data_IF_365506610434
#
_entry.id   IF_365506610434
#
_cell.length_a   1.000
_cell.length_b   1.000
_cell.length_c   1.000
_cell.angle_alpha   90.00
_cell.angle_beta   90.00
_cell.angle_gamma   90.00
#
_symmetry.space_group_name_H-M   'P 1'
#
loop_
_entity.id
_entity.type
_entity.pdbx_description
1 polymer ?
#
# COMPACT_ATOMS: atom_id res chain seq x y z
N UNK A 1 -1.52 -9.49 -19.90
CA UNK A 1 -0.92 -9.69 -18.85
C UNK A 1 0.23 -8.40 -18.20
N UNK A 2 -1.12 -7.93 -17.40
CA UNK A 2 -0.77 -6.80 -16.56
C UNK A 2 0.77 -7.35 -15.93
N UNK A 3 1.66 -6.84 -15.79
CA UNK A 3 3.03 -6.77 -15.21
C UNK A 3 2.75 -6.26 -13.69
N UNK A 4 2.52 -6.76 -13.16
CA UNK A 4 2.78 -6.01 -11.34
C UNK A 4 3.87 -5.20 -11.61
N UNK A 5 4.10 -4.33 -10.69
CA UNK A 5 4.70 -2.89 -10.50
C UNK A 5 5.56 -3.20 -9.17
N UNK A 6 5.47 -4.38 -8.15
CA UNK A 6 6.51 -4.28 -6.96
C UNK A 6 6.76 -5.79 -7.13
N UNK A 7 8.07 -5.64 -6.17
CA UNK A 7 8.59 -6.80 -5.93
C UNK A 7 9.34 -6.90 -4.75
N UNK A 8 9.05 -7.86 -3.52
CA UNK A 8 9.59 -8.19 -2.39
C UNK A 8 10.44 -8.65 -1.81
N UNK A 9 11.05 -8.58 -1.09
CA UNK A 9 11.92 -9.79 0.06
C UNK A 9 11.27 -9.97 1.08
N UNK A 10 11.41 -11.03 1.69
CA UNK A 10 10.86 -11.16 3.28
C UNK A 10 11.27 -12.86 3.43
N UNK A 11 11.16 -13.18 4.84
CA UNK A 11 11.45 -14.67 5.08
C UNK A 11 10.04 -15.47 5.14
N UNK A 12 9.33 -16.05 4.70
CA UNK A 12 8.01 -15.85 4.41
C UNK A 12 7.75 -17.33 5.06
N UNK A 13 8.49 -18.35 5.38
CA UNK A 13 9.11 -19.89 5.84
C UNK A 13 9.16 -19.41 7.36
N UNK A 14 9.83 -18.72 7.37
CA UNK A 14 10.97 -17.97 8.70
C UNK A 14 12.22 -19.17 8.84
N UNK A 15 13.03 -19.33 7.69
CA UNK A 15 14.11 -20.75 7.69
C UNK A 15 15.10 -19.74 7.55
N UNK A 16 15.09 -18.32 7.54
CA UNK A 16 16.13 -17.49 8.14
C UNK A 16 17.18 -16.77 6.25
N UNK A 17 16.33 -17.23 5.53
CA UNK A 17 16.90 -16.54 4.22
C UNK A 17 15.71 -16.01 3.42
N UNK A 18 16.27 -15.10 2.85
CA UNK A 18 15.39 -14.43 2.30
C UNK A 18 14.55 -14.58 0.89
N UNK A 19 13.46 -14.62 0.65
CA UNK A 19 12.59 -15.11 -0.22
C UNK A 19 11.78 -14.02 -0.61
N UNK A 20 11.72 -14.15 -2.36
CA UNK A 20 11.36 -13.52 -3.31
C UNK A 20 9.80 -13.51 -3.58
N UNK A 21 8.68 -12.41 -3.41
CA UNK A 21 7.49 -11.94 -3.79
C UNK A 21 7.67 -11.37 -5.38
N UNK A 22 7.20 -11.42 -6.39
CA UNK A 22 7.16 -10.93 -7.49
C UNK A 22 6.59 -10.34 -7.87
N UNK A 23 6.61 -9.49 -8.94
CA UNK A 23 4.96 -8.35 -9.62
C UNK A 23 4.14 -9.46 -9.79
N UNK A 24 4.10 -10.58 -10.56
CA UNK A 24 3.14 -11.69 -10.85
C UNK A 24 2.53 -12.53 -9.68
N UNK A 25 2.93 -12.20 -8.64
CA UNK A 25 2.36 -12.80 -7.25
C UNK A 25 2.91 -14.24 -6.99
N UNK A 26 3.99 -14.61 -7.70
CA UNK A 26 4.95 -15.39 -7.28
C UNK A 26 5.55 -15.33 -6.26
N UNK A 27 5.67 -16.67 -5.36
CA UNK A 27 6.47 -16.98 -4.80
C UNK A 27 7.80 -17.36 -5.09
N UNK A 28 8.98 -16.97 -4.72
CA UNK A 28 10.16 -17.97 -5.17
C UNK A 28 10.90 -18.28 -3.93
N UNK A 29 10.86 -19.32 -3.42
CA UNK A 29 11.67 -20.07 -2.49
C UNK A 29 13.23 -19.85 -2.44
N UNK A 30 13.74 -19.05 -1.80
CA UNK A 30 15.64 -19.11 -1.82
C UNK A 30 16.15 -20.16 -0.89
N UNK A 31 16.52 -21.23 -1.43
CA UNK A 31 17.28 -22.35 -0.62
C UNK A 31 18.67 -22.39 -0.87
N UNK A 32 19.30 -21.49 0.07
CA UNK A 32 20.79 -21.18 0.09
C UNK A 32 21.33 -20.33 -1.24
N UNK A 33 20.70 -19.05 -1.70
CA UNK A 33 20.93 -18.51 -2.80
C UNK A 33 20.65 -18.71 -3.73
N UNK A 34 19.65 -20.19 -4.15
CA UNK A 34 18.66 -20.63 -5.07
C UNK A 34 17.20 -20.68 -5.35
N UNK A 35 16.78 -19.62 -6.10
CA UNK A 35 15.48 -19.24 -6.18
C UNK A 35 14.53 -19.98 -6.92
N UNK A 36 13.74 -20.86 -6.34
CA UNK A 36 12.93 -21.53 -6.92
C UNK A 36 11.60 -21.30 -6.82
N UNK A 37 10.82 -21.50 -8.02
CA UNK A 37 9.13 -21.12 -7.76
C UNK A 37 8.47 -21.80 -7.18
N UNK A 38 7.47 -21.82 -6.01
CA UNK A 38 6.51 -22.48 -5.09
C UNK A 38 5.25 -22.23 -5.38
N UNK A 39 4.55 -21.36 -6.11
CA UNK A 39 3.77 -20.93 -7.21
C UNK A 39 3.49 -21.20 -8.27
N UNK A 40 2.46 -22.15 -8.65
CA UNK A 40 2.35 -22.40 -10.57
C UNK A 40 1.55 -21.76 -11.08
N UNK A 41 0.23 -20.45 -10.60
CA UNK A 41 -0.13 -19.63 -11.46
C UNK A 41 -0.07 -18.60 -10.85
N UNK A 42 0.62 -18.06 -12.12
CA UNK A 42 0.87 -16.20 -11.51
C UNK A 42 -0.67 -15.54 -12.23
N UNK A 43 -1.26 -14.92 -11.00
CA UNK A 43 -2.02 -14.11 -10.57
C UNK A 43 -1.82 -12.41 -11.17
N UNK A 44 -2.52 -12.32 -12.27
CA UNK A 44 -2.75 -10.86 -12.68
C UNK A 44 -3.21 -9.72 -11.45
N UNK A 45 -1.77 -9.20 -11.17
CA UNK A 45 -2.23 -8.42 -10.18
C UNK A 45 -0.76 -6.68 -10.49
N UNK A 46 -1.16 -5.72 -9.78
CA UNK A 46 -0.90 -4.47 -10.06
C UNK A 46 0.49 -4.37 -8.95
N UNK A 47 -0.04 -4.94 -7.83
CA UNK A 47 0.65 -4.78 -6.88
C UNK A 47 0.56 -6.32 -5.72
N UNK A 48 1.73 -6.50 -5.40
CA UNK A 48 2.05 -7.86 -4.30
C UNK A 48 3.11 -7.11 -3.20
N UNK A 49 2.41 -7.59 -2.14
CA UNK A 49 3.52 -6.96 -1.02
C UNK A 49 3.41 -8.14 0.24
N UNK A 50 4.18 -8.32 1.20
CA UNK A 50 4.34 -9.46 2.36
C UNK A 50 4.12 -8.49 3.60
N UNK A 51 3.24 -8.81 4.36
CA UNK A 51 2.94 -8.07 5.68
C UNK A 51 2.63 -9.42 6.95
N UNK A 52 3.13 -8.36 7.94
CA UNK A 52 2.36 -9.74 8.89
C UNK A 52 1.24 -9.05 9.38
N UNK A 53 0.18 -9.41 8.94
CA UNK A 53 -1.23 -8.38 9.35
C UNK A 53 -1.82 -8.69 10.68
N UNK A 54 -1.77 -10.27 10.92
CA UNK A 54 -2.53 -10.75 12.68
C UNK A 54 -1.22 -10.63 13.50
N UNK A 55 -0.09 -10.43 13.47
CA UNK A 55 0.96 -10.27 14.53
C UNK A 55 1.45 -11.90 14.85
N UNK A 56 1.30 -12.75 13.77
CA UNK A 56 1.83 -14.28 14.40
C UNK A 56 3.29 -14.38 14.03
N UNK A 57 3.79 -13.51 13.22
CA UNK A 57 5.39 -13.76 12.79
C UNK A 57 5.67 -14.15 11.38
N UNK A 58 4.52 -15.19 10.66
CA UNK A 58 4.63 -15.64 9.31
C UNK A 58 4.26 -14.23 8.60
N UNK A 59 4.92 -14.24 7.51
CA UNK A 59 4.66 -13.44 6.20
C UNK A 59 3.43 -13.32 5.52
N UNK A 60 2.60 -12.84 5.46
CA UNK A 60 1.18 -12.74 4.85
C UNK A 60 1.44 -12.65 3.50
N UNK A 61 0.70 -13.10 2.36
CA UNK A 61 0.96 -12.01 1.23
C UNK A 61 -0.74 -11.40 0.80
N UNK A 62 -0.55 -10.19 0.35
CA UNK A 62 -1.47 -9.62 -0.15
C UNK A 62 -1.30 -9.09 -1.74
N UNK A 63 -1.76 -9.30 -2.47
CA UNK A 63 -2.50 -9.00 -3.80
C UNK A 63 -3.12 -7.52 -4.10
N UNK A 64 -2.94 -6.87 -4.73
CA UNK A 64 -3.94 -6.36 -5.49
C UNK A 64 -3.97 -6.13 -7.01
N UNK A 65 -5.22 -6.38 -7.12
CA UNK A 65 -5.76 -6.43 -8.76
C UNK A 65 -6.24 -5.20 -9.16
N UNK A 66 -7.27 -5.67 -10.00
CA UNK A 66 -8.26 -4.00 -10.83
C UNK A 66 -9.38 -4.27 -10.22
N UNK A 67 -9.96 -5.42 -9.54
CA UNK A 67 -10.99 -5.52 -8.67
C UNK A 67 -10.96 -6.18 -7.57
N UNK A 68 -10.13 -6.41 -7.00
CA UNK A 68 -10.00 -7.16 -5.73
C UNK A 68 -8.08 -6.76 -4.63
N UNK A 69 -8.63 -6.82 -3.37
CA UNK A 69 -7.65 -6.71 -2.53
C UNK A 69 -7.71 -7.52 -2.05
N UNK A 70 -6.79 -8.72 -2.11
CA UNK A 70 -6.77 -10.04 -1.50
C UNK A 70 -6.19 -10.26 -0.70
N UNK A 71 -6.21 -10.48 1.09
CA UNK A 71 -4.97 -11.20 1.80
C UNK A 71 -4.98 -12.95 2.03
N UNK A 72 -4.00 -12.75 1.67
CA UNK A 72 -3.27 -14.74 1.69
C UNK A 72 -3.00 -14.86 2.81
N UNK A 73 -3.75 -15.22 4.04
CA UNK A 73 -2.88 -15.61 5.61
C UNK A 73 -1.83 -16.89 5.29
N UNK A 74 -0.97 -16.73 5.67
CA UNK A 74 0.27 -17.55 6.05
C UNK A 74 0.38 -18.60 7.23
N UNK A 75 0.06 -19.48 7.21
CA UNK A 75 0.30 -20.17 8.02
C UNK A 75 1.18 -21.42 8.07
N UNK A 76 2.71 -20.65 8.54
CA UNK A 76 4.08 -21.95 8.04
C UNK A 76 4.17 -22.57 7.06
N UNK A 77 4.22 -21.55 5.71
CA UNK A 77 4.08 -21.81 4.43
C UNK A 77 2.97 -22.28 3.86
N UNK A 78 1.31 -22.39 4.68
CA UNK A 78 0.09 -22.73 3.83
C UNK A 78 -0.41 -21.36 3.55
N UNK A 79 -0.65 -21.05 2.69
CA UNK A 79 -1.39 -19.70 2.61
C UNK A 79 -2.78 -19.78 2.07
N UNK A 80 -3.94 -18.94 2.76
CA UNK A 80 -5.52 -19.14 2.57
C UNK A 80 -5.63 -17.86 2.70
N UNK A 81 -6.81 -17.71 2.01
CA UNK A 81 -7.73 -16.31 1.30
C UNK A 81 -8.23 -16.16 2.89
N UNK A 82 -7.95 -14.90 2.94
CA UNK A 82 -8.90 -13.94 4.47
C UNK A 82 -10.26 -13.39 3.45
N UNK A 83 -11.70 -13.63 3.95
CA UNK A 83 -12.83 -12.72 4.27
C UNK A 83 -12.01 -11.57 4.37
N UNK A 84 -11.35 -10.29 3.58
CA UNK A 84 -11.40 -8.93 4.31
C UNK A 84 -12.54 -8.27 3.59
N UNK A 85 -12.72 -6.72 4.19
CA UNK A 85 -13.08 -6.00 3.89
C UNK A 85 -12.72 -4.57 3.25
N UNK A 86 -11.17 -4.79 2.47
CA UNK A 86 -10.70 -4.27 2.14
C UNK A 86 -10.91 -3.70 0.47
N UNK A 87 -11.47 -2.63 0.33
CA UNK A 87 -11.73 -2.27 -1.11
C UNK A 87 -10.57 -2.13 -2.24
N UNK A 88 -10.93 -2.86 -3.44
CA UNK A 88 -9.73 -2.78 -4.69
C UNK A 88 -9.18 -1.26 -4.91
N UNK A 89 -8.57 -0.83 -5.53
CA UNK A 89 -8.54 0.22 -6.17
C UNK A 89 -7.59 0.43 -7.38
N UNK A 90 -8.22 0.64 -8.68
CA UNK A 90 -7.49 0.34 -10.09
C UNK A 90 -6.27 1.31 -10.09
N UNK A 91 -5.45 1.00 -10.31
CA UNK A 91 -3.74 1.13 -10.29
C UNK A 91 -3.27 1.37 -9.36
N UNK A 92 -4.08 1.03 -8.17
CA UNK A 92 -3.72 1.22 -7.13
C UNK A 92 -2.36 0.95 -6.09
N UNK A 93 -1.80 1.64 -4.52
CA UNK A 93 -1.36 1.12 -4.35
C UNK A 93 -1.79 1.08 -2.86
N UNK A 94 -1.08 0.21 -2.13
CA UNK A 94 -0.98 -0.38 -0.66
C UNK A 94 0.22 0.07 0.35
N UNK A 95 -0.27 0.61 1.60
CA UNK A 95 1.10 0.92 2.29
C UNK A 95 0.31 0.33 3.90
N UNK A 96 1.23 -0.33 4.48
CA UNK A 96 1.21 -0.62 5.34
C UNK A 96 1.54 0.25 6.65
N UNK A 97 1.26 0.18 7.55
CA UNK A 97 1.93 0.97 9.03
C UNK A 97 0.88 1.36 10.33
N UNK A 98 1.26 1.63 11.21
CA UNK A 98 0.49 1.04 12.76
C UNK A 98 0.44 2.69 12.85
N UNK A 99 -0.45 3.51 12.40
CA UNK A 99 -1.22 5.12 12.63
C UNK A 99 -1.39 5.49 13.83
N UNK A 100 -2.08 4.31 15.04
CA UNK A 100 -2.76 4.62 16.17
C UNK A 100 -1.92 4.08 16.87
N UNK A 101 -0.93 3.89 16.61
CA UNK A 101 0.40 3.17 17.29
C UNK A 101 -0.46 2.48 19.06
N UNK A 102 -1.10 1.30 18.30
CA UNK A 102 -1.65 0.36 18.58
C UNK A 102 -0.88 -1.42 18.78
N UNK A 103 0.18 -1.35 17.72
CA UNK A 103 0.95 -2.15 17.20
C UNK A 103 0.37 -3.15 16.16
N UNK A 104 -0.81 -2.93 15.58
CA UNK A 104 -1.41 -3.88 14.54
C UNK A 104 -0.90 -2.71 13.58
N UNK A 105 -0.77 -3.47 12.15
CA UNK A 105 -0.49 -2.77 11.06
C UNK A 105 -1.61 -2.81 10.82
N UNK A 106 -1.68 -0.97 10.27
CA UNK A 106 -3.08 -1.15 9.10
C UNK A 106 -2.72 -0.63 8.18
N UNK A 107 -3.81 -0.20 6.83
CA UNK A 107 -3.56 -0.22 5.41
C UNK A 107 -4.70 1.03 5.22
N UNK A 108 -3.17 1.88 4.26
CA UNK A 108 -4.05 2.64 3.23
C UNK A 108 -3.92 2.01 1.89
N UNK A 109 -4.84 2.21 1.11
CA UNK A 109 -5.10 1.86 0.21
C UNK A 109 -5.69 3.12 -0.60
N UNK A 110 -4.83 3.49 -1.79
CA UNK A 110 -5.09 4.36 -2.97
C UNK A 110 -4.70 3.95 -4.22
N UNK A 111 -5.60 4.72 -5.56
CA UNK A 111 -5.93 4.45 -6.38
C UNK A 111 -6.98 5.63 -7.68
N UNK A 112 -7.31 5.11 -8.05
CA UNK A 112 -8.55 5.51 -8.91
C UNK A 112 -9.78 5.97 -8.21
N UNK A 113 -9.59 7.16 -7.57
CA UNK A 113 -10.94 7.50 -6.80
C UNK A 113 -11.43 7.06 -5.88
N UNK A 114 -9.99 6.76 -5.22
CA UNK A 114 -10.23 5.81 -3.71
C UNK A 114 -8.54 6.18 -3.22
N UNK A 115 -9.12 6.70 -1.49
CA UNK A 115 -7.84 6.93 -0.73
C UNK A 115 -8.85 6.75 0.65
N UNK A 116 -8.60 5.73 1.09
CA UNK A 116 -9.24 5.02 2.62
C UNK A 116 -7.81 4.59 3.54
N UNK A 117 -7.71 4.67 4.87
CA UNK A 117 -7.42 4.15 5.74
C UNK A 117 -8.23 2.93 6.41
N UNK A 118 -7.65 2.14 6.70
CA UNK A 118 -8.75 0.98 7.36
C UNK A 118 -7.59 0.41 8.20
N UNK A 119 -8.06 0.88 9.90
CA UNK A 119 -7.77 0.38 10.96
C UNK A 119 -7.54 -1.31 11.27
N UNK A 120 -7.09 -1.70 11.39
CA UNK A 120 -6.86 -3.30 12.15
C UNK A 120 -7.05 -3.34 13.36
N UNK A 121 -7.68 -4.06 13.17
CA UNK A 121 -8.22 -4.27 14.77
C UNK A 121 -8.03 -6.05 15.05
N UNK A 122 -7.09 -6.51 15.09
CA UNK A 122 -6.27 -7.95 15.03
C UNK A 122 -7.16 -8.53 14.40
N UNK A 123 -6.49 -8.25 12.84
CA UNK A 123 -6.83 -8.89 11.50
C UNK A 123 -8.00 -8.82 11.00
N UNK A 124 -9.00 -7.71 11.49
CA UNK A 124 -10.78 -7.05 11.80
C UNK A 124 -10.51 -5.74 10.86
N UNK A 125 -10.33 -5.71 9.51
CA UNK A 125 -10.17 -4.36 9.06
C UNK A 125 -11.35 -3.08 9.19
N UNK A 126 -11.45 -1.94 9.45
CA UNK A 126 -12.71 -0.98 9.85
C UNK A 126 -12.13 -0.10 8.92
N UNK A 127 -12.80 0.90 8.01
CA UNK A 127 -12.35 1.75 6.73
C UNK A 127 -13.22 3.07 8.28
N UNK A 128 -11.80 3.98 8.64
CA UNK A 128 -12.15 5.30 9.52
C UNK A 128 -12.69 6.29 8.82
N UNK A 129 -13.17 6.12 7.81
CA UNK A 129 -13.48 7.81 6.65
C UNK A 129 -12.53 8.80 6.68
N UNK A 130 -11.29 8.33 6.43
CA UNK A 130 -10.04 9.37 7.22
C UNK A 130 -10.87 10.31 5.88
N UNK A 131 -10.70 11.42 5.97
CA UNK A 131 -10.84 12.93 5.04
C UNK A 131 -9.65 13.22 4.00
N UNK A 132 -9.19 12.05 3.79
CA UNK A 132 -7.56 11.91 2.84
C UNK A 132 -8.22 12.51 0.85
N UNK A 133 -9.29 12.98 1.10
CA UNK A 133 -9.68 14.03 0.10
C UNK A 133 -10.66 14.97 -0.03
N UNK A 134 -10.57 16.09 0.05
CA UNK A 134 -11.74 17.09 0.13
C UNK A 134 -12.14 17.49 -1.49
N UNK A 135 -13.22 17.20 -2.14
CA UNK A 135 -13.40 17.86 -3.15
C UNK A 135 -13.00 17.41 -4.07
N UNK A 136 -13.53 16.38 -5.15
CA UNK A 136 -13.97 16.68 -6.42
C UNK A 136 -14.64 14.88 -6.78
N UNK A 137 -15.63 15.43 -7.44
CA UNK A 137 -16.35 14.63 -8.65
C UNK A 137 -15.83 13.95 -9.89
N UNK A 138 -14.54 14.03 -10.05
CA UNK A 138 -13.18 13.73 -10.81
C UNK A 138 -12.95 12.94 -10.73
N UNK A 139 -12.50 11.97 -11.86
CA UNK A 139 -11.37 10.98 -11.91
C UNK A 139 -10.08 10.96 -11.81
N UNK A 140 -9.41 10.96 -10.21
CA UNK A 140 -8.33 10.84 -9.53
C UNK A 140 -7.41 9.63 -10.17
N UNK A 141 -6.34 9.90 -10.15
CA UNK A 141 -5.36 8.63 -10.13
C UNK A 141 -4.29 8.81 -9.26
N UNK A 142 -4.03 7.96 -7.97
CA UNK A 142 -2.90 7.60 -7.34
C UNK A 142 -2.31 6.80 -7.80
N UNK A 143 -1.10 7.00 -8.13
CA UNK A 143 0.37 5.85 -8.57
C UNK A 143 1.24 4.88 -7.38
N UNK A 144 1.00 5.97 -6.32
CA UNK A 144 1.65 5.50 -5.19
C UNK A 144 1.39 5.86 -3.87
N UNK A 145 1.42 5.57 -2.64
CA UNK A 145 1.02 6.35 -1.36
C UNK A 145 1.96 5.09 -0.14
N UNK A 146 2.12 6.27 1.42
CA UNK A 146 3.05 5.91 2.55
C UNK A 146 2.19 6.23 3.31
N UNK A 147 2.24 5.53 4.38
CA UNK A 147 2.45 6.05 6.07
C UNK A 147 4.12 7.01 5.90
N UNK A 148 3.62 7.21 6.86
CA UNK A 148 5.18 8.47 7.32
C UNK A 148 5.07 9.18 8.61
N UNK A 149 5.84 9.16 9.33
CA UNK A 149 6.21 9.85 10.89
C UNK A 149 6.49 11.23 9.86
N UNK A 150 5.94 12.30 9.49
CA UNK A 150 6.36 13.52 8.46
C UNK A 150 7.18 15.15 9.40
N UNK A 151 6.65 14.45 10.73
CA UNK A 151 6.68 15.72 11.48
C UNK A 151 7.51 15.16 13.01
N UNK A 152 7.72 13.90 12.90
CA UNK A 152 8.61 12.70 13.93
C UNK A 152 7.52 13.38 15.18
N UNK A 153 6.66 13.16 15.30
CA UNK A 153 5.68 13.25 16.43
C UNK A 153 5.49 11.94 16.91
N UNK A 154 5.88 10.75 16.05
CA UNK A 154 5.80 9.37 16.97
C UNK A 154 4.28 8.65 15.97
N UNK A 155 3.44 9.25 15.35
CA UNK A 155 2.36 9.26 14.92
C UNK A 155 2.57 9.20 13.11
N UNK A 156 2.11 8.19 12.65
CA UNK A 156 2.37 7.73 11.28
C UNK A 156 1.41 8.77 10.41
N UNK A 157 1.90 9.85 9.91
CA UNK A 157 1.17 10.59 8.65
C UNK A 157 0.88 9.78 7.81
N UNK A 158 0.29 9.89 5.99
CA UNK A 158 0.20 9.75 4.79
C UNK A 158 0.86 10.53 3.92
N UNK A 159 0.99 10.10 2.50
CA UNK A 159 1.53 10.60 1.46
C UNK A 159 0.78 10.04 0.21
N UNK A 160 0.50 10.80 -0.96
CA UNK A 160 0.75 10.22 -2.45
C UNK A 160 0.85 10.94 -3.31
N UNK A 161 1.16 10.70 -4.28
CA UNK A 161 1.59 10.99 -5.70
C UNK A 161 0.74 10.67 -6.53
N UNK A 162 0.04 12.04 -7.66
CA UNK A 162 -0.77 11.33 -8.67
C UNK A 162 -1.23 12.37 -9.49
N UNK A 163 -2.62 12.34 -9.71
CA UNK A 163 -3.40 13.48 -10.32
C UNK A 163 -5.13 13.46 -10.20
N UNK A 164 -5.74 14.63 -10.82
CA UNK A 164 -6.66 14.62 -11.22
C UNK A 164 -6.72 15.37 -12.69
N UNK A 165 -7.99 14.89 -13.41
CA UNK A 165 -8.80 15.31 -14.63
C UNK A 165 -9.74 16.29 -14.27
N UNK A 166 -9.58 17.59 -14.48
CA UNK A 166 -10.53 18.31 -14.75
C UNK A 166 -11.43 17.82 -15.96
N UNK A 167 -12.91 17.79 -15.58
CA UNK A 167 -13.94 17.29 -16.65
C UNK A 167 -14.11 18.85 -17.37
N UNK A 168 -14.50 18.67 -18.62
CA UNK A 168 -14.18 17.75 -19.47
C UNK A 168 -12.57 17.34 -20.18
N UNK A 169 -12.49 16.67 -20.84
CA UNK A 169 -11.38 16.07 -21.62
C UNK A 169 -10.75 17.05 -22.13
N UNK A 170 -11.53 17.36 -22.78
CA UNK A 170 -10.91 18.35 -24.34
C UNK A 170 -10.60 19.64 -23.64
N UNK A 171 -10.25 20.37 -22.36
CA UNK A 171 -9.46 21.58 -22.32
C UNK A 171 -8.32 21.01 -21.50
N UNK A 172 -7.48 20.05 -21.37
CA UNK A 172 -6.06 19.92 -21.43
C UNK A 172 -5.64 19.72 -19.93
N UNK A 173 -6.40 20.12 -18.99
CA UNK A 173 -6.18 20.81 -17.43
C UNK A 173 -5.74 18.80 -16.72
N UNK A 174 -4.74 18.54 -16.33
CA UNK A 174 -4.48 17.51 -15.60
C UNK A 174 -3.94 18.17 -14.48
N UNK A 175 -4.60 18.23 -12.81
CA UNK A 175 -4.05 18.71 -12.04
C UNK A 175 -3.18 17.79 -11.55
N UNK A 176 -1.92 17.69 -11.23
CA UNK A 176 -1.33 16.80 -10.84
C UNK A 176 -0.99 17.48 -9.50
N UNK A 177 -1.49 15.81 -8.33
CA UNK A 177 -1.17 16.03 -7.06
C UNK A 177 -0.23 14.99 -6.20
N UNK A 178 0.94 16.04 -5.79
CA UNK A 178 1.39 15.60 -4.64
C UNK A 178 0.95 15.76 -2.99
N UNK A 179 0.55 14.97 -1.99
CA UNK A 179 -0.38 15.75 -1.34
C UNK A 179 0.48 15.07 0.29
N UNK A 180 0.32 15.84 1.35
CA UNK A 180 0.79 15.16 2.45
C UNK A 180 -0.31 15.40 3.66
N UNK A 181 -0.69 15.06 4.61
CA UNK A 181 -1.59 14.57 5.57
C UNK A 181 -0.84 14.46 6.70
N UNK A 182 -1.07 15.34 7.50
CA UNK A 182 -0.71 15.33 8.96
C UNK A 182 -1.26 14.36 9.82
N UNK A 183 -1.25 13.59 10.39
CA UNK A 183 -1.95 12.57 11.54
C UNK A 183 -1.76 13.69 12.81
N UNK A 184 -3.15 13.63 13.23
CA UNK A 184 -3.26 14.07 15.18
C UNK A 184 -4.26 13.29 15.71
N UNK A 185 -3.88 12.44 16.58
CA UNK A 185 -4.72 11.28 16.71
C UNK A 185 -6.08 11.19 15.80
N UNK A 186 -5.67 10.48 14.80
CA UNK A 186 -6.20 9.86 13.87
C UNK A 186 -6.90 10.62 13.30
N UNK A 187 -6.70 12.00 13.15
CA UNK A 187 -7.22 12.76 12.63
C UNK A 187 -6.52 13.58 11.22
N UNK A 188 -6.55 12.95 9.94
CA UNK A 188 -5.48 13.43 8.65
C UNK A 188 -5.97 15.26 8.56
N UNK A 189 -5.18 15.39 8.28
CA UNK A 189 -5.33 16.40 8.00
C UNK A 189 -4.18 17.71 6.76
N UNK A 190 -4.42 18.01 5.66
CA UNK A 190 -3.77 18.37 4.62
C UNK A 190 -2.79 19.26 4.59
N UNK A 191 -1.54 19.08 4.70
CA UNK A 191 -0.41 20.17 4.75
C UNK A 191 -0.41 21.24 3.42
N UNK A 192 0.17 21.86 3.45
CA UNK A 192 0.80 23.11 2.49
C UNK A 192 2.11 22.53 1.78
N UNK A 193 2.44 21.47 1.29
CA UNK A 193 3.89 21.15 0.28
C UNK A 193 4.52 22.76 0.00
N UNK A 194 5.97 22.32 0.44
CA UNK A 194 6.94 23.42 -0.02
C UNK A 194 7.56 23.03 -1.63
N UNK A 195 6.77 21.62 -2.44
CA UNK A 195 7.29 21.22 -3.77
C UNK A 195 6.04 21.09 -4.35
N UNK A 196 6.44 20.88 -6.02
CA UNK A 196 5.94 20.77 -6.88
C UNK A 196 5.04 19.43 -6.88
N UNK A 197 4.22 19.36 -7.71
CA UNK A 197 3.15 17.92 -7.80
C UNK A 197 3.62 17.57 -8.72
N UNK A 198 3.91 15.96 -8.97
CA UNK A 198 4.32 15.30 -10.06
C UNK A 198 3.04 14.29 -9.85
N UNK A 199 2.83 13.62 -11.28
CA UNK A 199 1.83 12.89 -12.01
C UNK A 199 2.05 11.14 -11.77
N UNK A 200 3.08 11.02 -11.59
CA UNK A 200 3.47 9.78 -11.32
C UNK A 200 5.01 9.44 -10.78
N UNK A 201 5.32 8.24 -10.11
CA UNK A 201 6.44 7.87 -9.47
C UNK A 201 6.39 7.21 -8.46
N UNK A 202 7.04 6.67 -7.62
CA UNK A 202 7.23 5.93 -6.61
C UNK A 202 7.50 7.02 -5.28
N UNK A 203 7.06 6.85 -4.00
CA UNK A 203 7.25 8.18 -2.89
C UNK A 203 8.27 6.61 -2.32
N UNK A 204 9.30 7.55 -1.55
CA UNK A 204 10.44 6.85 -1.10
C UNK A 204 11.01 7.95 0.13
N UNK A 205 11.31 7.50 1.63
CA UNK A 205 11.11 8.67 2.30
C UNK A 205 12.26 8.15 3.37
N UNK A 206 13.11 8.90 3.90
CA UNK A 206 14.68 8.62 4.51
C UNK A 206 15.08 9.95 5.10
N UNK A 207 15.49 9.95 6.83
CA UNK A 207 16.36 11.15 7.12
C UNK A 207 17.36 11.02 6.58
N UNK A 208 17.92 12.32 5.90
CA UNK A 208 19.26 11.66 5.25
C UNK A 208 20.16 12.93 6.38
N UNK A 209 19.82 13.12 7.26
CA UNK A 209 20.68 14.53 7.49
C UNK A 209 21.17 13.78 9.17
N UNK A 210 20.48 13.23 9.47
CA UNK A 210 20.54 11.99 10.80
C UNK A 210 20.45 13.63 11.64
N UNK A 211 19.76 14.24 11.81
CA UNK A 211 19.63 15.53 12.46
C UNK A 211 18.57 14.96 13.94
#
# INVERSE_FOLDING_TARGET
MLSGLSIEWGDYDNDGDLDLLSAQAIIYNNTNGKLTAISEDPKSCYFSTWVDYDRDNDLDMVILDYDSADIYQNNSGSFSLVDDSIDAAKYGSISWGDYDNDGDLDVLVSGECLHKIYRNDNGLFNDINASLYAESSLESWSSNSKFIDYDNDGDLDTSWVGGSVGMPLFLGGVDYTTKIYQNHNSLFTEINKPFDDSNSGHLSWGDFDND
#
